data_IF_859608496157
#
_entry.id   IF_859608496157
#
_cell.length_a   1.000
_cell.length_b   1.000
_cell.length_c   1.000
_cell.angle_alpha   90.00
_cell.angle_beta   90.00
_cell.angle_gamma   90.00
#
_symmetry.space_group_name_H-M   'P 1'
#
loop_
_entity.id
_entity.type
_entity.pdbx_description
1 polymer ?
#
# COMPACT_ATOMS: atom_id res chain seq x y z
N UNK A 1 -31.78 4.27 -5.10
CA UNK A 1 -30.44 3.61 -4.02
C UNK A 1 -28.96 4.28 -4.72
N UNK A 2 -28.31 4.60 -4.10
CA UNK A 2 -26.68 5.01 -4.57
C UNK A 2 -26.21 3.66 -4.84
N UNK A 3 -25.95 3.62 -5.92
CA UNK A 3 -24.97 2.25 -6.27
C UNK A 3 -23.51 2.49 -6.17
N UNK A 4 -22.78 1.80 -5.04
CA UNK A 4 -21.59 2.27 -5.06
C UNK A 4 -20.75 1.07 -6.02
N UNK A 5 -19.69 2.22 -6.41
CA UNK A 5 -18.88 1.55 -7.63
C UNK A 5 -17.55 1.72 -7.37
N UNK A 6 -16.40 0.33 -7.71
CA UNK A 6 -15.23 0.63 -7.16
C UNK A 6 -14.31 0.35 -8.70
N UNK A 7 -13.22 -0.26 -8.51
CA UNK A 7 -12.29 -0.86 -8.93
C UNK A 7 -12.10 -2.47 -8.93
N UNK A 8 -12.16 -2.97 -9.66
CA UNK A 8 -12.42 -4.71 -9.09
C UNK A 8 -10.57 -4.83 -9.59
N UNK A 9 -9.96 -5.76 -8.68
CA UNK A 9 -9.30 -6.39 -8.98
C UNK A 9 -9.18 -7.67 -8.90
N UNK A 10 -7.66 -8.43 -9.52
CA UNK A 10 -7.43 -9.66 -9.84
C UNK A 10 -8.20 -10.93 -8.91
N UNK A 11 -7.92 -10.57 -7.62
CA UNK A 11 -8.26 -11.23 -6.88
C UNK A 11 -9.90 -11.42 -6.26
N UNK A 12 -10.84 -10.18 -6.84
CA UNK A 12 -12.19 -9.90 -7.18
C UNK A 12 -12.65 -9.35 -5.91
N UNK A 13 -11.59 -8.69 -5.33
CA UNK A 13 -11.72 -7.17 -4.28
C UNK A 13 -11.76 -6.11 -4.93
N UNK A 14 -12.77 -5.10 -4.11
CA UNK A 14 -12.89 -3.60 -4.61
C UNK A 14 -12.56 -2.75 -4.36
N UNK A 15 -11.42 -1.66 -4.63
CA UNK A 15 -10.71 -0.72 -4.72
C UNK A 15 -11.51 0.64 -4.50
N UNK A 16 -11.81 1.75 -3.49
CA UNK A 16 -12.39 3.21 -3.90
C UNK A 16 -11.43 3.75 -4.73
N UNK A 17 -10.54 3.41 -4.77
CA UNK A 17 -8.89 3.87 -5.52
C UNK A 17 -8.39 3.55 -6.70
N UNK A 18 -7.20 3.91 -6.91
CA UNK A 18 -6.71 3.56 -8.18
C UNK A 18 -5.71 3.98 -8.17
N UNK A 19 -4.52 3.65 -7.28
CA UNK A 19 -3.50 4.33 -6.80
C UNK A 19 -2.36 3.70 -7.65
N UNK A 20 -1.17 4.40 -8.11
CA UNK A 20 0.29 3.72 -7.92
C UNK A 20 0.58 3.86 -6.77
N UNK A 21 1.33 3.26 -6.23
CA UNK A 21 2.56 3.09 -4.90
C UNK A 21 3.87 2.54 -5.06
N UNK A 22 4.61 3.58 -4.58
CA UNK A 22 6.13 3.22 -4.60
C UNK A 22 6.39 2.55 -3.24
N UNK A 23 7.13 1.54 -3.09
CA UNK A 23 7.72 1.04 -2.42
C UNK A 23 8.86 0.63 -2.40
N UNK A 24 10.11 1.27 -1.00
CA UNK A 24 11.37 0.78 -0.79
C UNK A 24 11.55 -0.51 -0.08
N UNK A 25 12.15 -1.40 -0.52
CA UNK A 25 12.85 -2.75 -0.43
C UNK A 25 13.69 -2.77 1.19
N UNK A 26 14.60 -1.46 0.96
CA UNK A 26 15.34 -1.54 1.93
C UNK A 26 15.73 -0.15 1.94
N UNK A 27 16.06 0.76 3.36
CA UNK A 27 16.28 1.67 3.84
C UNK A 27 17.54 2.77 2.64
N UNK A 28 18.24 2.26 2.21
CA UNK A 28 19.20 2.69 1.65
C UNK A 28 18.61 3.06 0.16
N UNK A 29 17.04 2.30 -0.11
CA UNK A 29 16.21 2.78 -1.54
C UNK A 29 15.14 3.96 -1.39
N UNK A 30 15.27 4.63 0.29
CA UNK A 30 13.93 5.34 0.45
C UNK A 30 14.49 6.84 -0.39
N UNK A 31 15.59 7.10 -0.60
CA UNK A 31 15.41 8.52 -0.80
C UNK A 31 15.18 8.38 -2.53
N UNK A 32 15.51 7.38 -3.08
CA UNK A 32 15.18 7.47 -4.80
C UNK A 32 13.53 6.80 -4.83
N UNK A 33 12.99 6.24 -3.90
CA UNK A 33 11.38 5.91 -3.74
C UNK A 33 10.80 7.24 -4.00
N UNK A 34 11.73 8.13 -2.40
CA UNK A 34 10.37 9.38 -2.47
C UNK A 34 10.75 10.19 -3.18
N UNK A 35 11.64 10.55 -3.94
CA UNK A 35 12.40 11.67 -5.41
C UNK A 35 11.38 10.85 -6.87
N UNK A 36 10.99 9.45 -6.56
CA UNK A 36 10.00 9.07 -7.60
C UNK A 36 8.98 9.35 -7.57
N UNK A 37 8.39 9.09 -5.99
CA UNK A 37 6.95 9.57 -6.16
C UNK A 37 6.81 10.87 -5.70
N UNK A 38 7.44 12.14 -5.33
CA UNK A 38 7.25 13.23 -4.85
C UNK A 38 6.84 13.66 -6.65
N UNK A 39 8.07 13.42 -7.54
CA UNK A 39 7.79 13.98 -9.03
C UNK A 39 6.99 13.33 -9.65
N UNK A 40 5.83 12.21 -9.43
CA UNK A 40 5.06 11.65 -9.96
C UNK A 40 3.80 12.06 -9.24
N UNK A 41 3.67 12.70 -7.91
CA UNK A 41 2.96 13.10 -7.19
C UNK A 41 2.24 11.63 -7.06
N UNK A 42 2.54 10.44 -6.43
CA UNK A 42 1.97 8.88 -5.65
C UNK A 42 2.81 8.42 -4.87
N UNK A 43 1.82 8.13 -3.87
CA UNK A 43 2.14 7.68 -2.55
C UNK A 43 3.32 6.96 -2.51
N UNK A 44 3.94 7.11 -1.47
CA UNK A 44 5.41 5.88 -0.92
C UNK A 44 5.24 5.74 0.26
N UNK A 45 5.57 4.44 0.18
CA UNK A 45 5.83 3.77 1.80
C UNK A 45 7.30 3.95 1.44
N UNK A 46 8.50 4.10 2.82
CA UNK A 46 9.38 4.12 3.34
C UNK A 46 9.74 3.16 4.59
N UNK A 47 10.35 2.49 5.01
CA UNK A 47 11.23 2.50 6.48
C UNK A 47 12.77 2.34 6.44
N UNK A 48 12.47 2.14 7.91
CA UNK A 48 14.05 2.57 8.25
C UNK A 48 15.22 0.74 8.38
N UNK A 49 14.64 -0.33 7.67
CA UNK A 49 15.00 -1.38 7.80
C UNK A 49 16.02 -1.89 6.65
N UNK A 50 17.70 -2.34 7.37
CA UNK A 50 18.23 -2.53 6.41
C UNK A 50 19.05 -3.40 6.02
N UNK A 51 19.88 -3.83 5.27
CA UNK A 51 20.65 -5.12 4.66
C UNK A 51 20.98 -6.34 5.99
N UNK A 52 20.72 -6.11 7.40
CA UNK A 52 21.95 -6.66 8.28
C UNK A 52 20.91 -6.91 9.36
N UNK A 53 19.46 -6.76 9.33
CA UNK A 53 18.39 -7.56 10.21
C UNK A 53 18.71 -8.98 10.49
N UNK A 54 17.64 -9.07 11.86
CA UNK A 54 17.41 -10.57 12.28
C UNK A 54 16.57 -10.74 11.20
N UNK A 55 16.09 -12.48 10.81
CA UNK A 55 15.34 -13.03 9.70
C UNK A 55 13.87 -12.20 9.93
N UNK A 56 13.43 -12.39 11.35
CA UNK A 56 12.27 -12.28 12.24
C UNK A 56 11.95 -10.97 11.41
N UNK A 57 12.93 -9.82 11.53
CA UNK A 57 12.32 -8.75 11.50
C UNK A 57 12.46 -8.20 9.82
N UNK A 58 12.89 -9.07 9.20
CA UNK A 58 13.16 -8.67 7.72
C UNK A 58 11.81 -9.55 7.13
N UNK A 59 11.16 -10.59 7.73
CA UNK A 59 10.09 -11.48 7.48
C UNK A 59 8.93 -10.34 8.20
N UNK A 60 8.94 -10.17 8.82
CA UNK A 60 8.00 -8.55 9.38
C UNK A 60 7.50 -7.33 8.34
N UNK A 61 8.94 -6.69 8.00
CA UNK A 61 9.31 -5.67 6.69
C UNK A 61 8.25 -6.68 5.70
N UNK A 62 8.43 -7.67 5.43
CA UNK A 62 8.07 -8.50 3.46
C UNK A 62 6.98 -8.20 4.03
N UNK A 63 5.84 -8.84 4.76
CA UNK A 63 4.83 -9.41 5.12
C UNK A 63 3.79 -7.57 5.63
N UNK A 64 4.40 -6.85 5.93
CA UNK A 64 3.94 -5.11 5.68
C UNK A 64 3.92 -4.83 4.45
N UNK A 65 5.35 -4.91 3.88
CA UNK A 65 5.24 -4.40 2.56
C UNK A 65 4.08 -4.78 1.33
N UNK A 66 4.04 -6.39 1.81
CA UNK A 66 3.40 -7.53 0.72
C UNK A 66 2.06 -6.49 1.34
N UNK A 67 1.11 -6.52 2.34
CA UNK A 67 0.16 -6.03 2.51
C UNK A 67 -0.21 -4.96 1.89
N UNK A 68 0.72 -4.17 2.12
CA UNK A 68 0.91 -2.39 1.38
C UNK A 68 0.20 -2.46 0.22
N UNK A 69 0.93 -3.38 -0.97
CA UNK A 69 1.19 -3.59 -2.02
C UNK A 69 -0.33 -4.24 -2.48
N UNK A 70 -0.79 -5.08 -1.64
CA UNK A 70 -2.30 -6.00 -1.84
C UNK A 70 -3.37 -5.09 -1.56
N UNK A 71 -3.36 -3.79 -1.01
CA UNK A 71 -4.41 -3.02 -0.60
C UNK A 71 -5.13 -2.96 -2.08
N UNK A 72 -6.60 -3.29 -2.02
CA UNK A 72 -7.47 -3.02 -2.98
C UNK A 72 -8.13 -1.60 -3.83
N UNK A 73 -6.98 -0.72 -3.17
CA UNK A 73 -6.74 0.90 -3.37
C UNK A 73 -5.61 0.70 -3.95
N UNK A 74 -5.07 0.04 -4.09
CA UNK A 74 -3.36 0.05 -5.32
C UNK A 74 -3.61 -0.94 -6.66
N UNK A 75 -3.92 0.41 -8.01
CA UNK A 75 -3.66 -0.12 -9.11
C UNK A 75 -2.71 -1.48 -9.14
N UNK A 76 -1.47 -0.50 -9.36
CA UNK A 76 0.12 -1.21 -9.77
C UNK A 76 1.37 -0.77 -8.08
N UNK A 77 1.90 -1.54 -8.05
CA UNK A 77 3.46 -1.38 -7.40
C UNK A 77 4.55 -1.24 -7.91
N UNK A 78 5.28 -0.26 -7.75
CA UNK A 78 6.59 0.12 -8.18
C UNK A 78 7.84 -0.04 -7.09
N UNK A 79 8.37 -1.42 -6.94
CA UNK A 79 9.59 -1.88 -5.80
C UNK A 79 10.56 -0.97 -6.16
N UNK A 80 11.18 -0.35 -5.26
CA UNK A 80 12.59 0.08 -5.15
C UNK A 80 13.53 -0.03 -4.43
N UNK A 81 14.62 -1.02 -5.23
CA UNK A 81 15.19 -2.25 -4.77
C UNK A 81 16.57 -1.01 -4.47
N UNK A 82 18.00 -1.56 -3.94
CA UNK A 82 19.36 -1.51 -3.84
C UNK A 82 20.05 -2.23 -4.63
N UNK A 83 19.60 -3.61 -4.21
CA UNK A 83 20.57 -4.94 -4.89
C UNK A 83 21.42 -6.09 -3.94
N UNK A 84 21.08 -5.46 -2.30
CA UNK A 84 21.90 -6.03 -1.48
C UNK A 84 21.15 -6.30 0.00
N UNK A 85 19.71 -6.12 -0.30
CA UNK A 85 18.75 -6.29 0.54
C UNK A 85 18.54 -7.69 0.94
N UNK A 86 18.38 -8.33 2.59
CA UNK A 86 17.82 -9.20 2.78
C UNK A 86 16.16 -10.08 1.91
N UNK A 87 15.67 -8.44 1.98
CA UNK A 87 14.42 -9.15 1.31
C UNK A 87 14.06 -9.76 -0.08
N UNK A 88 13.93 -10.72 0.06
CA UNK A 88 13.45 -11.53 -1.61
C UNK A 88 12.80 -10.63 -2.38
N UNK A 89 12.88 -9.69 -3.26
CA UNK A 89 12.20 -8.70 -3.40
C UNK A 89 11.36 -9.46 -5.31
N UNK A 90 11.91 -10.71 -6.09
CA UNK A 90 10.88 -11.47 -6.56
C UNK A 90 9.79 -12.04 -6.07
N UNK A 91 9.99 -12.62 -4.43
CA UNK A 91 8.90 -13.38 -4.11
C UNK A 91 7.94 -12.49 -3.40
N UNK A 92 8.28 -10.84 -2.77
CA UNK A 92 7.10 -9.71 -2.56
C UNK A 92 6.76 -9.34 -4.16
N UNK A 93 7.11 -9.18 -5.28
CA UNK A 93 6.62 -9.03 -6.25
C UNK A 93 5.50 -10.02 -6.72
N UNK A 94 5.82 -11.27 -6.56
CA UNK A 94 5.04 -12.27 -6.88
C UNK A 94 3.72 -12.38 -6.20
N UNK A 95 4.05 -12.24 -4.66
CA UNK A 95 3.06 -12.17 -3.87
C UNK A 95 1.93 -10.66 -4.11
N UNK A 96 2.89 -9.56 -4.06
CA UNK A 96 1.63 -8.69 -4.50
C UNK A 96 1.07 -8.32 -5.76
N UNK A 97 1.59 -9.47 -6.63
CA UNK A 97 1.14 -9.44 -8.50
C UNK A 97 -0.31 -10.39 -8.34
N UNK A 98 -0.57 -11.23 -7.21
CA UNK A 98 -1.45 -11.97 -7.47
C UNK A 98 -3.01 -11.02 -6.87
N UNK A 99 -2.50 -9.45 -6.58
CA UNK A 99 -3.82 -8.88 -6.14
C UNK A 99 -3.61 -7.46 -7.03
N UNK A 100 -3.02 -7.10 -7.34
CA UNK A 100 -2.26 -5.83 -7.82
C UNK A 100 -2.26 -6.24 -9.08
N UNK A 101 -3.10 -4.76 -9.84
CA UNK A 101 -3.03 -5.49 -11.34
C UNK A 101 -1.58 -5.19 -12.29
N UNK A 102 -0.34 -4.56 -11.75
CA UNK A 102 0.95 -4.17 -12.44
C UNK A 102 1.41 -4.38 -10.82
N UNK A 103 2.85 -4.97 -11.21
CA UNK A 103 3.88 -4.66 -10.57
C UNK A 103 5.21 -4.75 -11.20
N UNK A 104 6.18 -3.90 -10.33
CA UNK A 104 7.26 -3.56 -11.32
C UNK A 104 8.87 -3.29 -10.39
N UNK A 105 9.46 -3.65 -11.05
CA UNK A 105 10.69 -3.46 -9.98
C UNK A 105 12.12 -2.91 -10.25
N UNK A 106 12.53 -2.29 -9.53
CA UNK A 106 13.62 -1.09 -9.92
C UNK A 106 15.12 -1.63 -9.13
N UNK A 107 16.21 -1.59 -9.46
CA UNK A 107 17.22 -2.15 -8.73
C UNK A 107 18.64 -0.78 -9.04
N UNK A 108 19.00 -0.27 -8.26
CA UNK A 108 19.75 0.87 -8.18
C UNK A 108 20.79 0.69 -8.72
N UNK A 109 21.14 -0.43 -8.33
CA UNK A 109 22.96 -1.08 -8.72
C UNK A 109 22.67 -0.62 -10.14
N UNK A 110 21.48 -1.54 -10.59
CA UNK A 110 21.66 -2.12 -11.74
C UNK A 110 21.28 -0.87 -13.06
N UNK A 111 20.59 -0.38 -12.68
CA UNK A 111 20.27 0.95 -13.39
C UNK A 111 21.18 1.99 -13.87
N UNK A 112 22.78 1.55 -12.80
CA UNK A 112 23.98 2.43 -13.07
C UNK A 112 23.84 3.69 -12.07
N UNK A 113 23.04 3.57 -10.50
CA UNK A 113 22.80 4.69 -10.00
C UNK A 113 22.03 5.39 -9.61
N UNK A 114 21.94 6.18 -8.15
CA UNK A 114 20.46 7.17 -7.70
C UNK A 114 19.98 7.45 -8.52
N UNK A 115 20.94 8.31 -9.84
CA UNK A 115 20.36 9.63 -10.81
C UNK A 115 19.57 9.27 -12.03
N UNK A 116 20.14 7.75 -13.02
CA UNK A 116 19.29 6.66 -13.58
C UNK A 116 18.03 5.87 -12.67
N UNK A 117 18.12 5.57 -11.89
CA UNK A 117 17.08 4.63 -10.88
C UNK A 117 15.91 5.79 -10.88
N UNK A 118 16.16 6.96 -10.49
CA UNK A 118 14.95 7.97 -10.40
C UNK A 118 14.10 8.39 -11.60
N UNK A 119 14.48 8.58 -12.78
CA UNK A 119 14.83 8.65 -14.16
C UNK A 119 13.86 7.41 -14.75
N UNK A 120 14.61 6.72 -14.26
CA UNK A 120 13.36 5.14 -15.00
C UNK A 120 11.81 5.01 -14.05
N UNK A 121 12.53 5.49 -12.81
CA UNK A 121 11.30 4.77 -11.81
C UNK A 121 10.29 5.79 -12.11
N UNK A 122 10.49 7.36 -12.31
CA UNK A 122 9.44 8.39 -12.66
C UNK A 122 8.37 7.58 -14.13
N UNK A 123 9.23 7.07 -15.19
CA UNK A 123 9.36 6.45 -16.74
C UNK A 123 7.96 5.29 -16.31
N UNK A 124 8.38 4.43 -15.17
CA UNK A 124 7.50 3.24 -15.04
C UNK A 124 6.50 3.76 -14.11
N UNK A 125 6.25 4.95 -13.54
CA UNK A 125 5.19 4.94 -12.95
C UNK A 125 4.07 5.96 -13.80
N UNK A 126 5.03 6.95 -14.57
CA UNK A 126 3.93 7.55 -15.58
C UNK A 126 3.16 6.37 -16.41
N UNK A 127 3.74 5.27 -16.93
CA UNK A 127 3.20 4.36 -17.80
C UNK A 127 2.16 3.66 -16.84
N UNK A 128 2.43 3.51 -15.65
CA UNK A 128 1.34 2.50 -14.53
C UNK A 128 0.23 3.42 -14.77
N UNK A 129 0.34 4.52 -14.28
CA UNK A 129 -0.93 5.78 -13.55
C UNK A 129 -1.87 5.82 -15.36
N UNK A 130 -0.94 6.08 -16.56
CA UNK A 130 -1.78 6.16 -17.97
C UNK A 130 -2.53 4.82 -18.08
N UNK A 131 -1.90 3.43 -17.41
CA UNK A 131 -2.65 2.45 -17.60
C UNK A 131 -3.66 2.40 -16.16
N UNK A 132 -3.45 2.71 -15.24
CA UNK A 132 -4.80 2.91 -14.38
C UNK A 132 -6.16 4.11 -14.73
N UNK A 133 -5.51 4.72 -15.34
CA UNK A 133 -6.55 5.65 -15.77
C UNK A 133 -7.86 4.97 -16.48
N UNK A 134 -7.13 4.05 -17.31
CA UNK A 134 -8.05 3.39 -18.38
C UNK A 134 -9.37 2.15 -17.93
N UNK A 135 -8.72 2.31 -16.46
CA UNK A 135 -9.58 1.75 -16.21
C UNK A 135 -10.90 1.98 -15.48
N UNK A 136 -12.05 1.37 -15.86
CA UNK A 136 -13.62 2.05 -15.60
C UNK A 136 -14.15 1.55 -14.24
N UNK A 137 -14.57 2.13 -13.78
CA UNK A 137 -15.48 1.35 -12.34
C UNK A 137 -16.41 1.09 -12.01
N UNK A 138 -16.44 -0.70 -11.64
CA UNK A 138 -17.79 -1.28 -11.78
C UNK A 138 -18.80 -0.84 -10.59
N UNK A 139 -19.89 -1.33 -10.65
CA UNK A 139 -21.29 -1.70 -9.58
C UNK A 139 -20.23 -2.38 -8.54
N UNK A 140 -20.27 -2.28 -7.41
CA UNK A 140 -19.43 -2.86 -6.03
C UNK A 140 -20.32 -3.25 -4.94
N UNK A 141 -20.61 -4.74 -4.39
CA UNK A 141 -21.57 -4.44 -3.46
C UNK A 141 -21.27 -3.81 -2.14
N UNK A 142 -21.84 -3.51 -1.34
CA UNK A 142 -21.44 -2.81 -0.18
C UNK A 142 -20.61 -3.78 0.84
N UNK A 143 -21.18 -4.32 0.73
CA UNK A 143 -20.61 -5.93 1.61
C UNK A 143 -18.95 -5.54 1.51
N UNK A 144 -18.12 -5.46 0.41
CA UNK A 144 -16.99 -5.54 -0.11
C UNK A 144 -16.33 -4.10 0.41
N UNK A 145 -16.96 -3.08 0.77
CA UNK A 145 -16.68 -1.34 1.01
C UNK A 145 -15.61 -1.63 2.54
N UNK A 146 -14.11 -1.83 2.41
CA UNK A 146 -13.54 -1.60 3.66
C UNK A 146 -13.04 0.30 4.47
N UNK A 147 -13.75 0.46 5.31
CA UNK A 147 -13.73 1.27 6.11
C UNK A 147 -12.42 1.57 7.41
N UNK A 148 -11.82 1.90 7.36
CA UNK A 148 -10.68 2.64 7.90
C UNK A 148 -11.52 3.47 9.10
N UNK A 149 -11.30 3.08 10.62
CA UNK A 149 -11.42 3.56 11.70
C UNK A 149 -10.06 4.41 12.48
N UNK A 150 -10.05 5.17 13.01
CA UNK A 150 -8.82 6.03 13.33
C UNK A 150 -9.60 6.62 14.93
N UNK A 151 -8.80 6.43 16.17
CA UNK A 151 -9.35 7.25 17.35
C UNK A 151 -7.99 8.22 17.54
N UNK A 152 -8.86 9.27 17.66
CA UNK A 152 -8.39 10.26 17.24
C UNK A 152 -7.97 11.41 18.54
N UNK A 153 -8.63 11.01 19.67
CA UNK A 153 -8.19 11.28 20.98
C UNK A 153 -9.13 10.37 22.02
N UNK A 154 -8.52 10.16 23.11
CA UNK A 154 -9.28 9.18 24.04
C UNK A 154 -10.13 9.88 25.35
N UNK A 155 -11.34 10.32 24.80
CA UNK A 155 -12.50 10.55 25.89
C UNK A 155 -13.36 10.02 26.45
N UNK A 156 -14.16 10.37 26.75
CA UNK A 156 -15.55 9.40 27.37
C UNK A 156 -16.72 9.33 26.52
N UNK A 157 -16.72 10.43 25.55
CA UNK A 157 -17.62 10.79 24.81
C UNK A 157 -17.64 9.70 23.84
N UNK A 158 -16.20 9.80 23.05
CA UNK A 158 -15.47 8.66 22.36
C UNK A 158 -16.11 7.10 22.82
N UNK A 159 -16.16 6.82 23.69
CA UNK A 159 -16.30 5.86 24.33
C UNK A 159 -17.78 5.05 24.34
N UNK A 160 -18.63 6.00 25.07
CA UNK A 160 -20.03 5.97 25.17
C UNK A 160 -21.14 6.14 23.62
N UNK A 161 -20.27 7.36 23.25
CA UNK A 161 -21.16 7.55 21.44
C UNK A 161 -20.57 7.20 20.59
N UNK A 162 -19.60 7.57 19.82
CA UNK A 162 -18.58 7.32 18.75
C UNK A 162 -18.30 5.71 18.51
N UNK A 163 -17.88 5.05 19.75
CA UNK A 163 -17.43 3.82 19.59
C UNK A 163 -18.91 2.85 19.02
N UNK A 164 -19.30 2.95 20.09
CA UNK A 164 -20.66 2.10 19.73
C UNK A 164 -21.55 2.46 18.86
N UNK A 165 -21.51 3.76 18.19
CA UNK A 165 -22.38 3.97 16.74
C UNK A 165 -21.72 3.34 15.26
N UNK A 166 -20.03 3.61 15.21
CA UNK A 166 -19.11 3.17 14.78
C UNK A 166 -19.30 1.10 14.57
N UNK A 167 -19.36 0.36 15.89
CA UNK A 167 -20.21 -0.58 16.41
C UNK A 167 -21.25 -1.28 15.91
N UNK A 168 -22.23 -0.43 16.09
CA UNK A 168 -23.64 -0.64 15.51
C UNK A 168 -23.67 -0.32 13.66
N UNK A 169 -23.33 -0.01 13.09
CA UNK A 169 -22.96 0.20 11.79
C UNK A 169 -22.15 -0.73 11.02
N UNK A 170 -21.04 -0.73 11.62
CA UNK A 170 -20.69 -2.29 11.41
C UNK A 170 -21.24 -3.47 10.81
N UNK A 171 -21.90 -4.16 11.60
CA UNK A 171 -22.30 -5.32 11.69
C UNK A 171 -23.59 -5.20 10.80
N UNK A 172 -23.98 -4.32 9.94
CA UNK A 172 -24.82 -3.94 9.06
C UNK A 172 -24.35 -3.81 7.51
N UNK A 173 -23.39 -3.20 7.54
CA UNK A 173 -22.86 -2.84 5.98
C UNK A 173 -21.64 -2.93 5.47
N UNK A 174 -20.74 -3.23 6.05
CA UNK A 174 -19.66 -3.48 5.43
C UNK A 174 -18.12 -3.62 6.23
N UNK A 175 -17.05 -4.19 5.82
CA UNK A 175 -15.79 -4.53 6.93
C UNK A 175 -15.38 -3.61 7.49
N UNK A 176 -15.21 -3.90 8.86
CA UNK A 176 -14.59 -2.75 9.58
C UNK A 176 -12.88 -3.09 9.77
N UNK A 177 -12.27 -2.26 9.33
CA UNK A 177 -10.44 -2.25 9.64
C UNK A 177 -10.30 -1.15 10.47
N UNK A 178 -9.81 -1.75 12.00
CA UNK A 178 -9.32 -0.55 13.03
C UNK A 178 -8.23 -0.08 12.75
N UNK A 179 -7.90 0.54 12.19
CA UNK A 179 -5.86 1.01 12.42
C UNK A 179 -6.15 1.91 13.93
N UNK A 180 -5.27 0.97 14.64
CA UNK A 180 -4.45 1.42 15.65
C UNK A 180 -3.28 2.52 15.57
N UNK A 181 -3.46 3.68 16.26
CA UNK A 181 -2.70 4.47 16.21
C UNK A 181 -1.73 4.70 17.08
N UNK A 182 -0.53 3.45 17.24
CA UNK A 182 0.68 3.53 18.54
C UNK A 182 1.00 4.54 18.54
N UNK A 183 1.33 4.60 19.52
CA UNK A 183 2.30 5.83 20.19
C UNK A 183 3.47 6.22 19.53
N UNK A 184 4.06 5.41 18.36
CA UNK A 184 5.28 5.33 17.72
C UNK A 184 5.41 6.04 16.40
N UNK A 185 3.88 6.50 15.69
CA UNK A 185 3.75 7.17 14.60
C UNK A 185 3.02 5.90 13.60
N UNK A 186 3.44 4.43 13.58
CA UNK A 186 3.68 3.63 12.65
C UNK A 186 2.09 3.06 12.96
N UNK A 187 1.02 3.53 11.94
CA UNK A 187 -0.47 3.15 11.50
C UNK A 187 -0.11 1.41 10.92
N UNK A 188 -0.80 1.10 11.89
CA UNK A 188 -1.11 -0.55 11.74
C UNK A 188 -2.18 -1.22 11.29
N UNK A 189 -2.25 -1.47 10.10
CA UNK A 189 -3.22 -1.95 9.17
C UNK A 189 -3.28 -3.58 10.13
N UNK A 190 -4.78 -3.69 11.27
CA UNK A 190 -5.00 -4.70 11.39
C UNK A 190 -5.89 -5.36 10.87
N UNK A 191 -6.14 -6.54 10.08
CA UNK A 191 -7.53 -7.44 9.38
C UNK A 191 -7.85 -8.08 10.89
N UNK A 192 -9.13 -8.33 10.85
CA UNK A 192 -9.61 -9.49 11.65
C UNK A 192 -10.35 -10.44 10.63
#
# INVERSE_FOLDING_TARGET
>A
MTTLTGFRRKDGTFGVRNEVLVLSTVHCANAAAQQIAASEQVPCITHEHGCTEAETIAARTTLGLARAGQSPNVFGVLLVSLGCEQIDVQALKEQIGAHADEVQTLCIQTCGGMPQAVEEGKAIVRRMKQAAEKQSREPMPTKQLIVGVQCGGSDWTTALAGNAVIGFTKNRTYHLCAVSSDISGAKRLIPY
#
